data_IF_088060946873
#
_entry.id   IF_088060946873
#
_cell.length_a   1.000
_cell.length_b   1.000
_cell.length_c   1.000
_cell.angle_alpha   90.00
_cell.angle_beta   90.00
_cell.angle_gamma   90.00
#
_symmetry.space_group_name_H-M   'P 1'
#
loop_
_entity.id
_entity.type
_entity.pdbx_description
1 polymer ?
#
# COMPACT_ATOMS: atom_id res chain seq x y z
N UNK A 1 -16.61 -13.39 -4.48
CA UNK A 1 -16.50 -12.44 -5.13
C UNK A 1 -17.47 -11.46 -3.98
N UNK A 2 -17.02 -10.35 -4.10
CA UNK A 2 -17.34 -9.21 -2.75
C UNK A 2 -18.34 -8.46 -3.43
N UNK A 3 -19.86 -8.73 -2.78
CA UNK A 3 -21.12 -8.59 -2.98
C UNK A 3 -21.41 -7.13 -2.70
N UNK A 4 -21.51 -6.05 -3.55
CA UNK A 4 -21.74 -4.51 -3.34
C UNK A 4 -22.85 -4.08 -2.60
N UNK A 5 -23.69 -4.65 -1.54
CA UNK A 5 -24.15 -3.81 -0.55
C UNK A 5 -23.81 -3.85 0.64
N UNK A 6 -22.76 -4.32 0.96
CA UNK A 6 -21.78 -4.37 2.20
C UNK A 6 -20.77 -3.96 2.59
N UNK A 7 -20.27 -3.33 1.79
CA UNK A 7 -18.81 -2.50 1.27
C UNK A 7 -18.81 -0.75 0.85
N UNK A 8 -17.80 -0.05 1.83
CA UNK A 8 -17.51 1.16 1.21
C UNK A 8 -16.69 1.57 2.48
N UNK A 9 -16.48 2.97 1.77
CA UNK A 9 -15.74 3.98 3.05
C UNK A 9 -17.00 4.35 4.26
N UNK A 10 -16.41 4.22 5.29
CA UNK A 10 -17.57 4.58 6.74
C UNK A 10 -17.36 5.91 6.72
N UNK A 11 -18.66 6.73 6.37
CA UNK A 11 -18.37 8.26 6.61
C UNK A 11 -18.68 8.88 7.56
N UNK A 12 -17.93 9.75 8.41
CA UNK A 12 -17.96 9.96 9.55
C UNK A 12 -17.21 8.94 10.48
N UNK A 13 -16.74 7.60 10.14
CA UNK A 13 -15.65 6.86 10.72
C UNK A 13 -14.58 7.03 10.68
N UNK A 14 -13.54 7.21 11.62
CA UNK A 14 -11.94 7.28 11.48
C UNK A 14 -11.49 6.49 12.42
N UNK A 15 -9.64 6.45 12.21
CA UNK A 15 -9.50 5.77 12.94
C UNK A 15 -9.07 6.47 14.52
N UNK A 16 -9.48 7.74 15.00
CA UNK A 16 -9.88 8.33 15.99
C UNK A 16 -11.25 7.85 16.59
N UNK A 17 -11.90 7.02 16.43
CA UNK A 17 -13.09 6.26 17.00
C UNK A 17 -12.77 5.42 17.57
N UNK A 18 -13.38 5.26 18.87
CA UNK A 18 -12.61 4.53 20.03
C UNK A 18 -12.75 2.97 20.15
N UNK A 19 -13.67 2.76 18.86
CA UNK A 19 -13.56 1.47 18.07
C UNK A 19 -12.57 1.06 17.86
N UNK A 20 -11.54 1.86 17.02
CA UNK A 20 -10.18 1.46 16.60
C UNK A 20 -8.73 2.01 17.56
N UNK A 21 -8.83 2.27 18.87
CA UNK A 21 -8.14 2.47 19.62
C UNK A 21 -7.15 1.16 20.13
N UNK A 22 -7.42 -0.23 19.81
CA UNK A 22 -6.30 -1.29 20.06
C UNK A 22 -5.48 -1.09 19.03
N UNK A 23 -6.17 -0.67 17.86
CA UNK A 23 -5.43 -0.73 16.59
C UNK A 23 -4.31 0.19 16.24
N UNK A 24 -5.12 1.38 16.79
CA UNK A 24 -4.07 2.65 16.80
C UNK A 24 -3.21 2.43 17.81
N UNK A 25 -3.24 2.00 19.30
CA UNK A 25 -1.94 2.09 20.05
C UNK A 25 -1.46 0.87 19.79
N UNK A 26 -1.28 -0.07 18.92
CA UNK A 26 -1.10 -1.46 19.01
C UNK A 26 0.11 -1.47 17.73
N UNK A 27 -0.11 -0.28 16.71
CA UNK A 27 0.78 0.07 15.72
C UNK A 27 1.97 -0.05 15.60
N UNK A 28 2.54 -1.16 15.24
CA UNK A 28 3.90 -0.87 15.17
C UNK A 28 4.54 -0.01 14.50
N UNK A 29 6.13 0.32 14.56
CA UNK A 29 6.90 1.84 13.77
C UNK A 29 7.13 1.13 12.63
N UNK A 30 6.59 1.96 11.46
CA UNK A 30 6.48 2.06 9.95
C UNK A 30 5.12 1.29 9.61
N UNK A 31 4.13 1.00 10.44
CA UNK A 31 2.41 0.70 10.13
C UNK A 31 1.89 2.23 9.29
N UNK A 32 1.83 1.74 7.86
CA UNK A 32 0.97 3.03 7.15
C UNK A 32 -0.56 2.25 6.97
N UNK A 33 -1.05 1.03 7.15
CA UNK A 33 -2.36 0.73 7.45
C UNK A 33 -2.60 -0.67 7.90
N UNK A 34 -3.81 -0.74 8.32
CA UNK A 34 -4.35 -2.16 9.23
C UNK A 34 -5.46 -2.75 8.50
N UNK A 35 -5.30 -3.96 8.85
CA UNK A 35 -6.64 -5.13 8.78
C UNK A 35 -6.89 -5.50 9.66
N UNK A 36 -8.43 -5.27 10.25
CA UNK A 36 -8.76 -5.48 10.97
C UNK A 36 -10.12 -6.39 10.89
N UNK A 37 -10.19 -7.73 11.76
CA UNK A 37 -11.47 -8.62 11.51
C UNK A 37 -12.18 -8.65 12.80
N UNK A 38 -13.31 -8.56 12.75
CA UNK A 38 -14.23 -8.15 14.34
C UNK A 38 -15.59 -8.72 13.85
N UNK A 39 -16.21 -9.71 15.12
CA UNK A 39 -17.44 -10.11 14.84
C UNK A 39 -18.92 -8.63 14.68
N UNK A 40 -19.80 -9.18 14.12
CA UNK A 40 -20.81 -8.14 14.01
C UNK A 40 -21.50 -8.84 14.94
N UNK A 41 -21.80 -7.08 15.95
CA UNK A 41 -22.83 -7.50 17.08
C UNK A 41 -21.94 -7.03 18.39
N UNK A 42 -22.73 -6.86 19.85
CA UNK A 42 -22.16 -6.19 21.16
C UNK A 42 -21.58 -7.45 21.72
N UNK A 43 -20.39 -7.41 22.09
CA UNK A 43 -20.30 -8.32 23.21
C UNK A 43 -19.96 -10.08 22.40
N UNK A 44 -19.05 -9.81 21.31
CA UNK A 44 -18.66 -10.77 21.17
C UNK A 44 -19.50 -11.39 20.15
N UNK A 45 -21.08 -11.25 20.01
CA UNK A 45 -22.31 -11.57 19.06
C UNK A 45 -21.99 -12.08 17.82
N UNK A 46 -21.88 -13.06 17.51
CA UNK A 46 -21.40 -13.58 15.95
C UNK A 46 -22.68 -13.45 15.42
N UNK A 47 -23.14 -11.95 15.06
CA UNK A 47 -24.51 -12.01 14.28
C UNK A 47 -24.50 -12.48 12.67
N UNK A 48 -25.45 -13.79 12.64
CA UNK A 48 -25.40 -14.18 10.96
C UNK A 48 -24.35 -14.47 10.54
N UNK A 49 -23.42 -15.18 11.33
CA UNK A 49 -22.25 -15.61 10.84
C UNK A 49 -21.32 -14.86 10.45
N UNK A 50 -21.17 -13.55 10.30
CA UNK A 50 -20.52 -12.52 9.60
C UNK A 50 -19.75 -11.81 10.34
N UNK A 51 -18.41 -11.17 10.10
CA UNK A 51 -17.49 -10.40 10.11
C UNK A 51 -17.79 -8.98 9.10
N UNK A 52 -17.31 -8.21 10.26
CA UNK A 52 -16.87 -6.77 9.73
C UNK A 52 -15.12 -6.92 9.45
N UNK A 53 -14.79 -6.85 8.34
CA UNK A 53 -13.59 -6.37 7.90
C UNK A 53 -13.01 -5.34 7.23
N UNK A 54 -12.15 -4.45 8.27
CA UNK A 54 -11.83 -2.85 8.20
C UNK A 54 -10.23 -3.20 7.72
N UNK A 55 -10.46 -1.87 6.40
CA UNK A 55 -8.55 -1.65 6.10
C UNK A 55 -8.54 -0.19 6.79
N UNK A 56 -7.84 -0.24 7.45
CA UNK A 56 -7.92 1.50 7.96
C UNK A 56 -6.48 2.10 7.11
N UNK A 57 -6.33 3.63 6.68
CA UNK A 57 -5.18 4.10 7.03
C UNK A 57 -4.94 4.62 7.87
N UNK A 58 -3.53 4.26 8.63
CA UNK A 58 -3.08 4.91 9.82
C UNK A 58 -1.89 5.67 9.33
N UNK A 59 -1.90 6.00 8.30
CA UNK A 59 -1.06 7.02 7.81
C UNK A 59 -1.41 8.59 7.82
N UNK A 60 -0.29 9.40 7.85
CA UNK A 60 -0.53 11.00 7.86
C UNK A 60 -1.23 11.34 6.50
N UNK A 61 -0.44 10.72 5.34
CA UNK A 61 -0.41 10.52 3.78
C UNK A 61 -2.02 9.58 3.42
N UNK A 62 -2.05 10.12 2.14
CA UNK A 62 -3.43 9.29 1.18
C UNK A 62 -2.61 8.24 0.36
N UNK A 63 -2.96 7.27 1.01
CA UNK A 63 -2.91 5.88 0.34
C UNK A 63 -3.29 5.43 -0.58
N UNK A 64 -2.82 5.23 -1.85
CA UNK A 64 -2.87 4.92 -2.77
C UNK A 64 -2.78 2.95 -3.66
N UNK A 65 -3.80 2.98 -4.58
CA UNK A 65 -4.23 1.96 -5.27
C UNK A 65 -4.15 1.05 -4.00
N UNK A 66 -5.31 0.77 -2.88
CA UNK A 66 -5.20 0.17 -1.94
C UNK A 66 -6.34 -1.60 -2.13
N UNK A 67 -5.67 -2.41 -2.01
CA UNK A 67 -6.11 -3.82 -2.35
C UNK A 67 -6.00 -4.74 -1.66
N UNK A 68 -6.98 -5.87 -1.86
CA UNK A 68 -6.95 -6.83 -0.94
C UNK A 68 -7.82 -8.17 -1.90
N UNK A 69 -7.27 -9.41 -0.99
CA UNK A 69 -7.63 -10.07 -1.41
C UNK A 69 -7.90 -11.58 -0.43
N UNK A 70 -9.30 -12.39 -0.49
CA UNK A 70 -9.70 -13.27 0.41
C UNK A 70 -9.39 -14.95 0.21
N UNK A 71 -8.71 -15.37 0.73
CA UNK A 71 -8.91 -17.29 0.51
C UNK A 71 -9.24 -18.31 1.36
N UNK A 72 -9.19 -18.79 1.07
CA UNK A 72 -9.22 -20.36 2.23
C UNK A 72 -8.21 -21.74 1.55
N UNK A 73 -7.91 -21.25 0.35
CA UNK A 73 -7.72 -22.58 -0.76
C UNK A 73 -6.46 -22.57 -1.05
N UNK A 74 -5.65 -21.08 -1.48
CA UNK A 74 -4.64 -20.81 -2.29
C UNK A 74 -3.57 -20.11 -1.28
N UNK A 75 -2.30 -19.97 -2.02
CA UNK A 75 -1.08 -19.79 -1.53
C UNK A 75 -0.74 -18.46 -2.38
N UNK A 76 -1.05 -18.48 -3.74
CA UNK A 76 -1.49 -17.30 -4.78
C UNK A 76 -1.49 -15.98 -4.54
N UNK A 77 -0.94 -14.94 -5.84
CA UNK A 77 -1.13 -13.75 -5.19
C UNK A 77 -2.87 -13.80 -5.99
N UNK A 78 -3.76 -13.42 -5.21
CA UNK A 78 -5.16 -12.95 -5.16
C UNK A 78 -5.70 -11.15 -4.45
N UNK A 79 -4.71 -10.75 -4.71
CA UNK A 79 -5.71 -9.21 -4.51
C UNK A 79 -6.05 -8.72 -5.76
N UNK A 80 -7.18 -7.79 -5.34
CA UNK A 80 -8.00 -7.33 -6.08
C UNK A 80 -8.04 -5.21 -5.22
N UNK A 81 -8.36 -4.56 -6.19
CA UNK A 81 -9.04 -3.15 -5.68
C UNK A 81 -9.80 -2.93 -4.93
N UNK A 82 -9.79 -2.22 -3.87
CA UNK A 82 -10.89 -2.00 -2.94
C UNK A 82 -12.20 -1.38 -3.81
N UNK A 83 -13.37 -1.15 -3.83
CA UNK A 83 -14.27 -0.85 -4.89
C UNK A 83 -15.66 0.06 -3.41
N UNK A 84 -15.91 0.89 -4.17
CA UNK A 84 -16.78 1.86 -3.45
C UNK A 84 -17.66 1.73 -4.21
N UNK A 85 -19.12 2.61 -4.05
CA UNK A 85 -20.53 2.86 -4.55
C UNK A 85 -21.43 1.94 -5.12
N UNK A 86 -20.76 0.45 -4.72
CA UNK A 86 -21.55 -0.56 -5.01
C UNK A 86 -23.02 -0.89 -5.42
N UNK A 87 -23.83 -0.95 -4.09
CA UNK A 87 -25.54 -1.06 -4.28
C UNK A 87 -25.69 0.42 -4.99
N UNK A 88 -25.08 1.46 -4.81
CA UNK A 88 -25.62 2.95 -4.76
C UNK A 88 -25.63 3.41 -6.09
N UNK A 89 -25.27 2.30 -7.51
CA UNK A 89 -25.05 2.53 -8.57
C UNK A 89 -25.36 0.78 -9.24
N UNK A 90 -26.12 0.49 -8.94
CA UNK A 90 -26.47 -1.05 -9.21
C UNK A 90 -27.86 -0.97 -10.67
N UNK A 91 -26.96 -1.15 -11.79
CA UNK A 91 -27.72 -1.15 -13.25
C UNK A 91 -29.15 -1.43 -13.05
N UNK A 92 -29.32 -2.53 -12.59
CA UNK A 92 -30.70 -2.80 -12.08
C UNK A 92 -31.53 -2.14 -11.87
N UNK A 93 -31.39 -1.03 -11.11
CA UNK A 93 -31.87 0.00 -10.80
C UNK A 93 -31.48 1.56 -10.80
N UNK A 94 -30.77 1.45 -11.84
CA UNK A 94 -30.37 2.41 -12.59
C UNK A 94 -29.45 2.90 -12.49
N UNK A 95 -28.10 2.28 -11.75
CA UNK A 95 -27.11 2.90 -11.09
C UNK A 95 -25.76 2.84 -11.63
N UNK A 96 -24.49 3.27 -11.85
CA UNK A 96 -23.65 3.50 -12.58
C UNK A 96 -22.44 1.86 -12.50
N UNK A 97 -22.84 1.06 -11.27
CA UNK A 97 -22.02 0.07 -10.97
C UNK A 97 -20.70 0.28 -10.11
N UNK A 98 -20.10 -0.73 -9.37
CA UNK A 98 -18.95 -0.43 -8.39
C UNK A 98 -17.80 0.31 -9.07
N UNK A 99 -17.33 1.69 -7.89
CA UNK A 99 -15.90 1.77 -8.89
C UNK A 99 -14.77 1.56 -7.92
N UNK A 100 -13.95 1.28 -8.54
CA UNK A 100 -12.43 1.41 -7.62
C UNK A 100 -12.20 2.24 -6.69
N UNK A 101 -11.93 2.23 -5.63
CA UNK A 101 -10.90 3.03 -4.59
C UNK A 101 -9.32 3.57 -5.26
N UNK A 102 -9.01 4.48 -5.64
CA UNK A 102 -7.88 4.59 -5.99
C UNK A 102 -7.33 5.33 -5.02
N UNK A 103 -7.87 5.47 -3.73
CA UNK A 103 -7.11 6.46 -2.65
C UNK A 103 -8.17 6.55 -1.26
N UNK A 104 -7.35 6.26 -0.38
CA UNK A 104 -7.92 6.27 0.86
C UNK A 104 -7.36 7.33 1.90
N UNK A 105 -8.04 8.53 2.20
CA UNK A 105 -7.40 9.48 2.90
C UNK A 105 -6.83 9.42 4.60
N UNK A 106 -6.19 10.25 5.27
CA UNK A 106 -5.64 10.08 6.05
C UNK A 106 -6.52 9.92 7.29
N UNK A 107 -6.44 8.52 7.74
CA UNK A 107 -7.29 8.48 9.16
C UNK A 107 -8.71 7.43 8.51
N UNK A 108 -8.75 7.64 7.40
CA UNK A 108 -10.17 6.96 6.81
C UNK A 108 -10.49 5.48 6.99
N UNK A 109 -11.53 5.16 7.25
CA UNK A 109 -11.46 3.49 7.24
C UNK A 109 -12.76 3.30 5.99
N UNK A 110 -12.07 1.93 5.69
CA UNK A 110 -13.07 1.21 4.65
C UNK A 110 -13.47 0.06 5.08
N UNK A 111 -14.62 -0.24 5.16
CA UNK A 111 -15.77 -1.60 5.62
C UNK A 111 -15.67 -2.68 4.73
N UNK A 112 -15.70 -3.96 4.71
CA UNK A 112 -16.65 -4.80 4.22
C UNK A 112 -17.29 -5.98 4.99
N UNK A 113 -18.60 -6.35 4.74
CA UNK A 113 -18.38 -7.78 5.28
C UNK A 113 -18.28 -8.73 4.92
N UNK A 114 -18.20 -9.83 5.87
CA UNK A 114 -17.46 -11.39 5.32
C UNK A 114 -18.04 -12.30 5.58
N UNK A 115 -18.42 -13.79 5.05
CA UNK A 115 -19.06 -14.53 5.92
C UNK A 115 -17.78 -15.49 6.94
N UNK A 116 -18.21 -15.74 8.16
CA UNK A 116 -17.37 -16.34 8.75
C UNK A 116 -16.87 -17.66 8.54
N UNK A 117 -15.32 -18.04 8.44
CA UNK A 117 -14.90 -18.88 7.61
C UNK A 117 -14.19 -20.13 8.55
N UNK A 118 -15.24 -21.20 8.62
CA UNK A 118 -14.81 -22.67 9.24
C UNK A 118 -13.53 -22.84 8.88
N UNK A 119 -12.45 -22.52 10.11
CA UNK A 119 -11.29 -23.12 9.92
C UNK A 119 -10.19 -21.44 9.13
N UNK A 120 -11.13 -20.30 9.86
CA UNK A 120 -10.36 -19.67 9.19
C UNK A 120 -9.94 -19.04 7.74
N UNK A 121 -9.14 -18.34 7.55
CA UNK A 121 -8.69 -17.46 6.04
C UNK A 121 -7.59 -16.64 5.75
N UNK A 122 -6.84 -16.85 4.66
CA UNK A 122 -5.44 -15.99 4.21
C UNK A 122 -6.18 -14.81 3.57
N UNK A 123 -5.36 -13.84 3.77
CA UNK A 123 -5.12 -12.40 3.27
C UNK A 123 -4.12 -11.90 2.70
N UNK A 124 -4.44 -11.02 1.62
CA UNK A 124 -3.20 -10.68 0.68
C UNK A 124 -4.04 -8.89 0.86
N UNK A 125 -2.94 -8.06 1.16
CA UNK A 125 -3.02 -6.75 1.11
C UNK A 125 -2.17 -5.75 0.69
N UNK A 126 -2.56 -5.04 0.31
CA UNK A 126 -1.20 -3.84 0.17
C UNK A 126 -2.21 -2.70 0.06
N UNK A 127 -1.16 -1.29 0.05
CA UNK A 127 -1.66 0.10 -0.74
C UNK A 127 -0.29 0.91 -0.61
N UNK A 128 0.01 1.64 -1.47
CA UNK A 128 1.01 2.45 -1.87
C UNK A 128 1.96 1.75 -2.11
N UNK A 129 1.99 0.19 -2.02
CA UNK A 129 2.83 -0.11 -3.10
C UNK A 129 4.12 -1.11 -1.58
N UNK A 130 3.40 -0.76 -0.60
CA UNK A 130 3.27 -1.66 0.44
C UNK A 130 2.28 -2.77 0.52
N UNK A 131 3.01 -3.81 1.37
CA UNK A 131 1.71 -4.90 1.45
C UNK A 131 2.16 -6.18 2.18
N UNK A 132 1.05 -7.11 2.68
CA UNK A 132 1.43 -8.57 3.22
C UNK A 132 0.49 -9.77 2.10
N UNK A 133 1.39 -10.70 2.63
CA UNK A 133 0.76 -11.97 1.35
C UNK A 133 0.53 -13.04 2.68
N UNK A 134 0.00 -13.97 2.07
CA UNK A 134 -0.82 -15.60 2.96
C UNK A 134 -0.67 -15.09 4.11
N UNK A 135 -1.26 -13.85 4.59
CA UNK A 135 -1.58 -13.65 6.76
C UNK A 135 -2.69 -14.68 6.78
N UNK A 136 -2.42 -15.39 8.05
CA UNK A 136 -3.51 -15.92 8.39
C UNK A 136 -4.55 -15.31 9.50
N UNK A 137 -5.96 -15.09 9.28
CA UNK A 137 -6.69 -14.80 9.87
C UNK A 137 -7.53 -15.97 10.72
N UNK A 138 -7.83 -16.35 11.71
CA UNK A 138 -8.36 -17.67 12.54
C UNK A 138 -9.53 -17.46 12.49
N UNK A 139 -10.78 -18.95 12.41
CA UNK A 139 -11.73 -18.53 12.38
C UNK A 139 -12.24 -17.81 13.77
N UNK A 140 -11.59 -18.12 15.25
CA UNK A 140 -11.95 -17.66 16.45
C UNK A 140 -11.51 -16.11 16.78
N UNK A 141 -10.66 -15.44 15.32
CA UNK A 141 -10.35 -14.34 15.22
C UNK A 141 -10.87 -12.52 15.38
N UNK A 142 -11.89 -12.75 16.34
CA UNK A 142 -12.51 -11.40 16.67
C UNK A 142 -11.24 -10.69 17.61
N UNK A 143 -10.55 -9.68 16.89
CA UNK A 143 -9.81 -8.80 17.57
C UNK A 143 -8.86 -8.95 16.42
N UNK A 144 -8.50 -9.64 15.58
CA UNK A 144 -7.42 -10.13 14.74
C UNK A 144 -6.74 -9.05 13.51
N UNK A 145 -5.53 -8.56 13.64
CA UNK A 145 -5.19 -7.25 13.47
C UNK A 145 -4.12 -7.76 12.80
N UNK A 146 -3.58 -7.54 11.58
CA UNK A 146 -2.56 -7.56 10.87
C UNK A 146 -2.19 -5.67 10.34
N UNK A 147 -1.07 -5.66 10.52
CA UNK A 147 -0.61 -4.26 9.71
C UNK A 147 0.19 -4.55 8.18
N UNK A 148 0.15 -3.46 7.39
CA UNK A 148 0.72 -2.90 6.30
C UNK A 148 2.06 -2.31 7.11
N UNK A 149 2.92 -2.63 6.97
CA UNK A 149 4.15 -2.00 7.48
C UNK A 149 5.10 -1.34 6.78
N UNK A 150 5.44 -0.24 6.38
CA UNK A 150 6.71 0.33 5.72
C UNK A 150 8.15 0.57 6.56
N UNK A 151 8.74 1.52 5.41
CA UNK A 151 10.14 1.39 6.06
C UNK A 151 9.65 2.56 7.11
N UNK A 152 10.40 1.95 8.83
CA UNK A 152 10.01 2.84 9.94
C UNK A 152 10.95 4.55 9.53
N UNK A 153 10.04 5.73 9.78
CA UNK A 153 10.14 7.04 9.47
C UNK A 153 10.29 7.59 8.11
N UNK A 154 9.37 6.43 7.35
CA UNK A 154 9.06 7.07 5.94
C UNK A 154 8.19 7.46 5.94
N UNK A 155 7.84 8.85 6.17
CA UNK A 155 5.92 9.20 6.73
C UNK A 155 5.32 9.37 5.51
N UNK A 156 6.24 10.18 4.36
CA UNK A 156 5.40 10.60 2.91
C UNK A 156 5.26 9.21 1.96
N UNK A 157 5.80 7.87 2.70
CA UNK A 157 5.87 6.87 1.77
C UNK A 157 6.47 7.14 0.36
N UNK A 158 7.17 7.23 0.37
CA UNK A 158 7.94 7.47 -0.75
C UNK A 158 9.38 6.39 -0.78
N UNK A 159 9.18 5.52 0.30
CA UNK A 159 10.38 4.58 0.32
C UNK A 159 11.77 5.12 0.67
N UNK A 160 11.82 6.21 1.15
CA UNK A 160 13.19 6.77 1.78
C UNK A 160 12.71 7.23 3.07
N UNK A 161 13.68 7.46 4.16
CA UNK A 161 13.54 8.59 5.25
C UNK A 161 14.67 9.97 4.78
N UNK A 162 14.08 10.80 4.84
CA UNK A 162 14.94 12.20 4.41
C UNK A 162 13.84 13.23 4.92
N UNK A 163 14.32 14.78 4.74
CA UNK A 163 13.55 15.86 5.57
C UNK A 163 12.02 15.94 5.01
N UNK A 164 11.76 15.55 3.96
CA UNK A 164 10.62 15.67 3.73
C UNK A 164 9.71 14.99 4.65
N UNK A 165 10.08 13.53 5.19
CA UNK A 165 9.09 12.78 5.94
C UNK A 165 9.21 13.79 7.48
N UNK A 166 10.21 14.08 7.70
CA UNK A 166 10.57 15.19 9.19
C UNK A 166 9.23 16.75 8.70
N UNK A 167 9.05 16.69 7.57
CA UNK A 167 7.95 17.65 7.13
C UNK A 167 6.25 17.11 7.70
N UNK A 168 6.26 15.84 7.10
CA UNK A 168 5.07 15.11 7.26
C UNK A 168 4.74 14.80 8.70
N UNK A 169 6.05 14.53 8.97
CA UNK A 169 5.72 14.12 10.71
C UNK A 169 5.38 15.32 11.59
N UNK A 170 5.96 16.69 11.23
CA UNK A 170 5.41 17.74 11.87
C UNK A 170 4.17 18.51 11.73
N UNK A 171 3.69 18.07 10.59
CA UNK A 171 2.50 18.21 10.35
C UNK A 171 1.19 17.30 10.88
N UNK A 172 1.34 16.31 10.79
CA UNK A 172 0.85 14.95 11.69
C UNK A 172 0.91 15.05 13.08
N UNK A 173 1.86 15.92 13.82
CA UNK A 173 2.02 15.35 15.37
C UNK A 173 0.95 15.96 15.74
N UNK A 174 0.29 14.93 17.00
CA UNK A 174 -0.59 14.96 18.10
C UNK A 174 -1.62 14.14 17.30
N UNK A 175 -1.90 13.93 15.99
CA UNK A 175 -2.85 13.40 15.17
C UNK A 175 -2.75 11.99 14.97
N UNK A 176 -2.03 11.97 13.82
CA UNK A 176 -1.71 11.35 13.23
C UNK A 176 0.03 10.41 14.14
N UNK A 177 0.80 10.93 14.20
CA UNK A 177 2.18 10.88 15.25
C UNK A 177 2.37 11.15 15.97
N UNK A 178 3.40 10.96 17.03
CA UNK A 178 3.44 11.13 18.00
C UNK A 178 5.06 11.26 18.09
N UNK A 179 5.97 11.76 19.37
CA UNK A 179 7.44 11.62 19.61
C UNK A 179 7.85 10.41 19.70
N UNK A 180 7.34 9.40 19.71
CA UNK A 180 7.81 7.85 19.09
C UNK A 180 8.06 7.85 17.67
N UNK A 181 7.14 8.06 17.23
CA UNK A 181 7.43 8.41 15.21
C UNK A 181 8.77 9.37 15.06
N UNK A 182 9.01 10.05 16.08
CA UNK A 182 10.09 11.36 15.82
C UNK A 182 11.47 10.39 15.56
N UNK A 183 11.49 9.65 16.99
CA UNK A 183 12.67 8.54 17.14
C UNK A 183 12.76 7.60 15.59
N UNK A 184 12.07 7.04 15.50
CA UNK A 184 11.80 6.10 14.26
C UNK A 184 12.83 6.97 13.09
N UNK A 185 12.09 8.35 12.68
CA UNK A 185 12.98 8.87 12.02
C UNK A 185 14.26 9.40 11.96
N UNK A 186 14.92 9.32 13.37
CA UNK A 186 16.14 9.95 13.59
C UNK A 186 16.89 8.83 13.66
N UNK A 187 16.66 7.53 13.59
CA UNK A 187 16.80 6.28 13.54
C UNK A 187 17.71 5.89 12.34
N UNK A 188 16.34 5.85 11.23
CA UNK A 188 16.58 5.85 9.87
C UNK A 188 16.45 6.86 9.26
N UNK A 189 17.15 7.93 9.38
CA UNK A 189 17.33 8.75 8.58
C UNK A 189 18.50 8.42 7.43
N UNK A 190 18.14 8.79 6.15
CA UNK A 190 19.26 8.50 4.76
C UNK A 190 18.70 6.72 4.65
N UNK A 191 17.78 6.01 4.98
CA UNK A 191 17.46 4.79 4.87
C UNK A 191 16.29 4.68 3.57
N UNK A 192 16.57 3.99 3.39
CA UNK A 192 15.84 3.82 1.52
C UNK A 192 15.07 2.39 1.57
N UNK A 193 13.89 2.06 1.22
CA UNK A 193 13.56 0.27 1.36
C UNK A 193 14.19 0.05 -0.22
N UNK A 194 14.18 -1.15 -0.56
CA UNK A 194 15.23 -1.36 -1.63
C UNK A 194 13.70 -1.66 -2.76
N UNK A 195 13.23 -1.01 -3.35
CA UNK A 195 12.40 -0.37 -3.72
C UNK A 195 12.82 -1.21 -5.31
N UNK A 196 12.82 -1.76 -6.22
CA UNK A 196 13.85 -2.01 -7.37
C UNK A 196 13.62 -0.87 -8.32
N UNK A 197 14.36 0.27 -8.26
CA UNK A 197 15.11 0.86 -9.43
C UNK A 197 15.77 -0.18 -10.49
N UNK A 198 14.99 -0.86 -11.53
CA UNK A 198 15.43 -1.69 -12.06
C UNK A 198 14.64 -1.53 -13.56
N UNK A 199 14.24 -0.54 -14.20
CA UNK A 199 14.51 -0.63 -15.36
C UNK A 199 15.82 -0.18 -16.31
N UNK A 200 16.01 -1.20 -16.92
CA UNK A 200 17.37 -1.75 -17.44
C UNK A 200 17.70 -0.46 -18.22
N UNK A 201 18.56 0.39 -17.94
CA UNK A 201 18.54 1.46 -18.86
C UNK A 201 19.29 1.08 -19.69
N UNK A 202 18.67 1.22 -21.31
CA UNK A 202 19.04 0.71 -22.59
C UNK A 202 20.27 1.22 -22.82
N UNK A 203 21.05 0.76 -22.81
CA UNK A 203 23.05 0.38 -23.00
C UNK A 203 23.33 1.25 -25.08
N UNK A 204 22.06 1.49 -25.31
CA UNK A 204 22.74 1.78 -26.78
C UNK A 204 23.16 2.79 -27.18
N UNK A 205 23.41 4.07 -26.16
CA UNK A 205 24.05 5.07 -27.10
C UNK A 205 25.39 4.94 -26.64
N UNK A 206 26.55 4.07 -26.18
CA UNK A 206 27.85 4.17 -26.08
C UNK A 206 28.52 3.42 -27.01
N UNK A 207 27.86 2.58 -27.54
CA UNK A 207 28.49 1.53 -29.10
C UNK A 207 28.15 2.80 -30.36
N UNK A 208 27.13 3.46 -30.26
CA UNK A 208 27.23 4.27 -31.55
C UNK A 208 28.11 5.53 -31.35
N UNK A 209 28.55 6.13 -30.00
CA UNK A 209 29.49 6.71 -29.86
C UNK A 209 30.84 6.19 -30.01
N UNK A 210 31.19 5.14 -29.41
CA UNK A 210 32.55 3.69 -29.62
C UNK A 210 32.60 3.96 -31.19
N UNK A 211 31.67 3.99 -32.30
CA UNK A 211 31.87 3.72 -33.73
C UNK A 211 32.06 4.66 -34.23
N UNK A 212 31.11 5.84 -34.32
CA UNK A 212 31.71 7.65 -34.31
C UNK A 212 33.04 7.82 -34.57
N UNK A 213 33.92 7.40 -32.98
CA UNK A 213 35.16 7.68 -32.33
C UNK A 213 36.11 6.96 -33.29
N UNK A 214 35.98 5.51 -33.45
CA UNK A 214 36.45 5.16 -34.67
C UNK A 214 36.46 4.70 -35.99
N UNK A 215 35.06 5.39 -36.87
CA UNK A 215 35.40 6.15 -37.57
C UNK A 215 36.39 7.54 -38.12
N UNK A 216 36.24 8.07 -37.14
CA UNK A 216 37.12 9.60 -37.03
C UNK A 216 38.29 9.25 -36.91
N UNK A 217 39.12 8.15 -36.24
CA UNK A 217 40.10 7.68 -36.32
C UNK A 217 40.76 7.25 -37.37
N UNK A 218 39.85 6.37 -38.18
CA UNK A 218 40.33 5.56 -39.01
C UNK A 218 40.37 6.54 -40.41
N UNK A 219 39.55 7.92 -40.68
CA UNK A 219 39.27 8.51 -41.51
C UNK A 219 40.23 9.82 -41.28
N UNK A 220 41.22 10.05 -40.50
CA UNK A 220 42.41 10.68 -39.60
C UNK A 220 43.88 10.12 -40.11
N UNK A 221 43.65 9.33 -40.18
CA UNK A 221 44.71 7.79 -40.17
C UNK A 221 45.55 8.49 -41.95
N UNK A 222 43.89 7.97 -42.78
CA UNK A 222 44.11 7.89 -44.57
C UNK A 222 44.21 9.06 -44.97
N UNK A 223 43.64 10.52 -44.23
CA UNK A 223 44.65 11.69 -44.61
C UNK A 223 46.10 11.92 -44.72
N UNK A 224 46.84 11.21 -43.41
CA UNK A 224 47.94 11.54 -43.21
C UNK A 224 48.91 10.60 -44.02
N UNK A 225 48.33 9.33 -44.52
CA UNK A 225 49.08 8.41 -46.00
C UNK A 225 48.97 9.05 -46.95
N UNK A 226 47.77 9.85 -47.56
CA UNK A 226 47.68 10.49 -49.10
C UNK A 226 48.39 11.47 -48.82
N UNK A 227 48.85 12.22 -47.97
CA UNK A 227 50.10 13.44 -47.97
C UNK A 227 51.04 13.22 -47.98
N UNK A 228 51.75 12.02 -47.65
CA UNK A 228 53.04 12.01 -47.98
C UNK A 228 53.46 10.91 -49.04
N UNK A 229 52.14 11.27 -50.32
CA UNK A 229 52.84 10.98 -51.69
C UNK A 229 52.89 11.63 -52.84
N UNK A 230 53.01 13.21 -52.36
CA UNK A 230 53.20 14.17 -53.38
C UNK A 230 54.53 14.61 -53.39
#
# INVERSE_FOLDING_TARGET
EGGADLYGLKAGQSISDPYFSSVVSGAPAGAIAAIYNQNIGSNNDNYLDQNSLFFLNLSGTTLTNPEWGLTIDSDGSFTAPLLTRGFAENPLFGGDGADTLTSLAPGAVYATIIPNFTGGFKINASASGVGVTNQVIPNNGDGTIIYLVGLPGDFDIDFNVDGADFLAWQRGFGTVYDAGDLADWQTNLGAADAVATGSAVPEGSTLLLAGLGLTLLLACRGRLEYRRSC
#
